data_IF_124165446047
#
_entry.id   IF_124165446047
#
_cell.length_a   1.000
_cell.length_b   1.000
_cell.length_c   1.000
_cell.angle_alpha   90.00
_cell.angle_beta   90.00
_cell.angle_gamma   90.00
#
_symmetry.space_group_name_H-M   'P 1'
#
loop_
_entity.id
_entity.type
_entity.pdbx_description
1 polymer ?
#
# COMPACT_ATOMS: atom_id res chain seq x y z
N UNK A 1 -11.72 -11.64 11.33
CA UNK A 1 -11.85 -10.27 11.18
C UNK A 1 -11.25 -10.20 9.63
N UNK A 2 -12.03 -9.39 8.87
CA UNK A 2 -11.40 -8.71 7.61
C UNK A 2 -10.39 -7.41 7.63
N UNK A 3 -9.52 -7.51 7.26
CA UNK A 3 -8.59 -6.78 7.15
C UNK A 3 -8.06 -6.25 5.58
N UNK A 4 -7.34 -5.07 5.31
CA UNK A 4 -7.48 -4.17 4.28
C UNK A 4 -6.03 -3.81 4.12
N UNK A 5 -5.47 -3.57 3.05
CA UNK A 5 -4.00 -2.52 2.97
C UNK A 5 -4.00 -1.70 1.77
N UNK A 6 -3.92 -0.52 1.45
CA UNK A 6 -3.81 0.27 0.56
C UNK A 6 -2.49 0.09 0.32
N UNK A 7 -2.20 -0.31 -1.24
CA UNK A 7 -1.03 -0.79 -2.24
C UNK A 7 -0.98 0.02 -3.47
N UNK A 8 -0.15 0.36 -4.42
CA UNK A 8 0.27 0.17 -5.47
C UNK A 8 1.32 -0.37 -6.48
N UNK A 9 0.78 -1.16 -7.47
CA UNK A 9 2.01 -1.78 -8.20
C UNK A 9 2.86 -0.83 -9.33
N UNK A 10 4.36 -1.39 -9.09
CA UNK A 10 5.18 -0.08 -9.79
C UNK A 10 5.81 -1.28 -10.83
N UNK A 11 5.89 -1.15 -11.89
CA UNK A 11 6.88 -2.00 -12.75
C UNK A 11 8.27 -1.49 -13.02
N UNK A 12 9.25 -1.70 -12.71
CA UNK A 12 10.53 -0.64 -12.36
C UNK A 12 10.99 -1.58 -13.85
N UNK A 13 11.57 -1.01 -14.55
CA UNK A 13 12.59 -1.71 -15.81
C UNK A 13 14.18 -2.33 -15.53
N UNK A 14 13.86 -3.53 -16.41
CA UNK A 14 15.19 -4.69 -15.43
C UNK A 14 16.14 -3.78 -16.00
N UNK A 15 17.54 -4.07 -14.99
CA UNK A 15 18.74 -3.51 -14.88
C UNK A 15 19.15 -4.11 -16.67
N UNK A 16 18.49 -5.54 -17.00
CA UNK A 16 19.22 -6.70 -17.66
C UNK A 16 18.65 -6.43 -18.83
N UNK A 17 19.48 -6.26 -20.15
CA UNK A 17 18.33 -6.15 -21.39
C UNK A 17 17.48 -7.43 -21.74
N UNK A 18 16.73 -7.70 -22.33
CA UNK A 18 15.81 -8.77 -22.37
C UNK A 18 15.35 -9.33 -21.31
N UNK A 19 15.13 -9.12 -20.15
CA UNK A 19 14.73 -9.62 -19.35
C UNK A 19 12.94 -8.33 -19.10
N UNK A 20 12.06 -9.71 -18.36
CA UNK A 20 10.93 -9.38 -18.31
C UNK A 20 11.12 -8.09 -16.70
N UNK A 21 10.65 -6.98 -16.56
CA UNK A 21 10.68 -5.86 -15.53
C UNK A 21 10.36 -6.99 -14.14
N UNK A 22 11.20 -5.84 -13.53
CA UNK A 22 10.65 -6.34 -11.54
C UNK A 22 9.30 -5.33 -10.98
N UNK A 23 9.13 -6.45 -10.50
CA UNK A 23 7.44 -5.81 -9.69
C UNK A 23 8.29 -5.33 -8.39
N UNK A 24 7.45 -3.94 -8.18
CA UNK A 24 7.72 -3.65 -7.30
C UNK A 24 6.10 -2.96 -6.23
N UNK A 25 6.12 -3.21 -5.46
CA UNK A 25 5.35 -2.90 -4.43
C UNK A 25 5.23 -1.60 -3.67
N UNK A 26 4.50 -0.88 -3.44
CA UNK A 26 4.48 0.38 -2.40
C UNK A 26 2.92 0.29 -1.60
N UNK A 27 3.08 0.27 -0.14
CA UNK A 27 2.32 0.48 0.68
C UNK A 27 2.19 1.63 1.53
N UNK A 28 0.77 1.38 2.26
CA UNK A 28 0.76 3.00 3.20
C UNK A 28 1.01 2.09 4.47
N UNK A 29 2.36 3.10 5.16
CA UNK A 29 2.36 2.84 6.70
C UNK A 29 1.82 3.69 7.28
N UNK A 30 1.70 3.53 8.73
CA UNK A 30 1.23 4.67 10.13
C UNK A 30 2.81 5.09 10.88
N UNK A 31 3.28 6.09 10.68
CA UNK A 31 4.38 6.81 11.38
C UNK A 31 4.04 7.16 12.88
N UNK A 32 3.01 7.83 12.97
CA UNK A 32 2.49 7.95 14.21
C UNK A 32 0.71 7.66 14.84
N UNK A 33 0.52 7.27 15.36
CA UNK A 33 -0.87 7.21 16.06
C UNK A 33 -1.20 8.41 16.70
N UNK A 34 -0.57 9.26 16.61
CA UNK A 34 -0.86 10.77 17.35
C UNK A 34 -1.42 11.41 15.97
N UNK A 35 -2.21 11.79 15.85
CA UNK A 35 -2.61 11.75 14.18
C UNK A 35 -2.32 10.96 13.38
N UNK A 36 -2.99 11.06 12.40
CA UNK A 36 -3.18 9.76 11.66
C UNK A 36 -1.84 10.15 10.36
N UNK A 37 -0.31 10.25 10.49
CA UNK A 37 0.37 10.53 9.54
C UNK A 37 0.95 9.06 8.58
N UNK A 38 0.12 8.93 7.45
CA UNK A 38 0.34 8.13 6.58
C UNK A 38 1.56 8.83 5.79
N UNK A 39 3.12 7.29 5.75
CA UNK A 39 3.30 7.39 4.98
C UNK A 39 3.40 6.16 3.86
N UNK A 40 4.87 6.67 2.48
CA UNK A 40 4.97 5.43 2.22
C UNK A 40 5.86 4.34 2.70
N UNK A 41 5.75 3.21 2.57
CA UNK A 41 6.74 2.06 2.87
C UNK A 41 6.75 0.97 1.32
N UNK A 42 7.79 0.84 1.01
CA UNK A 42 7.85 -0.69 0.19
C UNK A 42 8.19 -1.94 1.04
N UNK A 43 8.08 -2.08 2.52
CA UNK A 43 8.15 -2.58 3.31
C UNK A 43 6.92 -3.42 3.47
N UNK A 44 6.45 -5.00 3.26
CA UNK A 44 4.65 -5.30 3.40
C UNK A 44 4.69 -5.59 4.86
N UNK A 45 5.80 -6.16 5.70
CA UNK A 45 5.52 -5.85 6.97
C UNK A 45 5.37 -4.57 7.93
N UNK A 46 5.70 -3.26 7.06
CA UNK A 46 5.39 -2.18 7.85
C UNK A 46 4.09 -1.42 7.56
N UNK A 47 3.53 -2.18 6.08
CA UNK A 47 2.30 -1.53 5.89
C UNK A 47 0.85 -1.62 6.70
N UNK A 48 0.32 -0.61 6.99
CA UNK A 48 -0.78 -0.51 7.89
C UNK A 48 -1.59 -1.21 7.67
N UNK A 49 -2.44 -2.03 8.19
CA UNK A 49 -3.81 -2.97 7.81
C UNK A 49 -4.88 -2.20 8.53
N UNK A 50 -5.71 -1.95 7.83
CA UNK A 50 -7.00 -0.99 7.94
C UNK A 50 -8.19 -2.21 8.29
N UNK A 51 -8.60 -1.58 9.26
CA UNK A 51 -9.93 -2.67 10.16
C UNK A 51 -10.96 -2.51 8.81
N UNK A 52 -12.23 -3.13 8.96
CA UNK A 52 -13.75 -3.13 8.54
C UNK A 52 -14.15 -1.79 9.12
N UNK A 53 -13.57 -1.13 10.00
CA UNK A 53 -14.18 0.20 10.19
C UNK A 53 -13.67 1.71 9.49
N UNK A 54 -12.31 1.06 9.65
CA UNK A 54 -11.17 2.01 8.53
C UNK A 54 -11.33 1.95 6.94
N UNK A 55 -12.00 1.02 7.16
CA UNK A 55 -12.46 1.01 5.22
C UNK A 55 -12.70 2.14 4.46
N UNK A 56 -13.65 3.74 5.09
CA UNK A 56 -13.53 4.55 4.81
C UNK A 56 -12.31 5.33 4.53
N UNK A 57 -11.41 5.20 5.48
CA UNK A 57 -10.42 5.89 5.10
C UNK A 57 -9.32 5.39 4.19
N UNK A 58 -9.56 4.32 4.30
CA UNK A 58 -8.52 3.07 3.33
C UNK A 58 -8.89 4.06 1.73
N UNK A 59 -10.23 3.56 1.42
CA UNK A 59 -10.62 4.25 0.46
C UNK A 59 -9.74 5.37 0.36
N UNK A 60 -10.49 6.97 0.63
CA UNK A 60 -10.10 8.09 0.46
C UNK A 60 -8.47 8.12 0.70
N UNK A 61 -7.39 7.28 1.02
CA UNK A 61 -6.19 7.43 0.73
C UNK A 61 -5.94 6.90 -0.47
N UNK A 62 -6.41 5.93 -0.70
CA UNK A 62 -6.24 5.07 -1.95
C UNK A 62 -6.63 5.97 -3.38
N UNK A 63 -7.89 6.71 -3.18
CA UNK A 63 -8.65 7.90 -4.30
C UNK A 63 -7.27 9.03 -4.10
N UNK A 64 -7.08 9.60 -3.28
CA UNK A 64 -6.09 10.68 -2.95
C UNK A 64 -4.89 10.20 -3.32
N UNK A 65 -4.20 8.91 -3.66
CA UNK A 65 -2.52 8.48 -4.15
C UNK A 65 -3.24 7.71 -5.23
N UNK A 66 -4.03 6.84 -5.83
CA UNK A 66 -4.18 6.70 -7.02
C UNK A 66 -3.99 5.29 -6.85
N UNK A 67 -3.65 4.43 -5.48
CA UNK A 67 -4.24 3.03 -5.28
C UNK A 67 -5.14 2.43 -5.21
N UNK A 68 -4.61 0.62 -3.80
CA UNK A 68 -5.63 0.24 -4.92
C UNK A 68 -5.72 -0.80 -3.58
N UNK A 69 -7.22 -0.58 -3.36
CA UNK A 69 -7.10 -1.42 -1.90
C UNK A 69 -7.61 -3.37 -1.99
N UNK A 70 -6.76 -3.89 -1.37
CA UNK A 70 -6.09 -5.59 -1.07
C UNK A 70 -6.99 -6.21 -0.16
N UNK A 71 -7.96 -6.74 -0.05
CA UNK A 71 -8.32 -7.34 1.59
C UNK A 71 -7.52 -8.25 1.44
N UNK A 72 -6.89 -8.44 3.05
CA UNK A 72 -6.30 -9.79 3.49
C UNK A 72 -7.80 -10.34 4.15
N UNK A 73 -6.93 -12.41 3.79
CA UNK A 73 -7.61 -13.03 3.99
C UNK A 73 -7.30 -13.65 5.34
#
# INVERSE_FOLDING_TARGET
>A
MTRYIVCSINLKPSKIKGSLPDVSYTFISVYSHIGHHYEITNDREDAYEFEEFELKEAKFIADCWGMQIKKLI
#
